data_IF_310446239567
#
_entry.id   IF_310446239567
#
_cell.length_a   1.000
_cell.length_b   1.000
_cell.length_c   1.000
_cell.angle_alpha   90.00
_cell.angle_beta   90.00
_cell.angle_gamma   90.00
#
_symmetry.space_group_name_H-M   'P 1'
#
loop_
_entity.id
_entity.type
_entity.pdbx_description
1 polymer ?
#
# COMPACT_ATOMS: atom_id res chain seq x y z
N UNK A 1 48.68 -13.12 69.82
CA UNK A 1 47.20 -12.37 69.28
C UNK A 1 47.17 -13.50 67.85
N UNK A 2 45.95 -13.66 67.91
CA UNK A 2 45.55 -13.92 66.89
C UNK A 2 44.60 -13.30 65.99
N UNK A 3 44.77 -12.58 64.60
CA UNK A 3 44.74 -12.03 63.52
C UNK A 3 43.32 -12.91 63.19
N UNK A 4 42.36 -12.27 62.55
CA UNK A 4 41.10 -12.84 62.02
C UNK A 4 40.79 -12.16 60.62
N UNK A 5 41.40 -12.58 59.62
CA UNK A 5 40.84 -11.95 58.63
C UNK A 5 39.39 -12.29 57.93
N UNK A 6 38.59 -11.38 57.95
CA UNK A 6 37.04 -10.99 58.17
C UNK A 6 37.01 -10.93 55.65
N UNK A 7 36.67 -12.26 55.61
CA UNK A 7 36.08 -12.21 54.04
C UNK A 7 34.99 -11.37 53.68
N UNK A 8 34.98 -10.45 53.36
CA UNK A 8 33.62 -9.70 52.27
C UNK A 8 33.85 -10.46 51.01
N UNK A 9 32.26 -10.95 50.86
CA UNK A 9 31.67 -11.57 50.09
C UNK A 9 31.12 -10.71 49.26
N UNK A 10 31.21 -9.81 48.13
CA UNK A 10 30.54 -9.58 47.01
C UNK A 10 29.67 -9.64 46.06
N UNK A 11 28.31 -9.82 46.68
CA UNK A 11 27.01 -10.37 45.96
C UNK A 11 27.16 -9.22 44.71
N UNK A 12 27.50 -10.17 43.49
CA UNK A 12 27.18 -9.07 42.05
C UNK A 12 25.96 -9.69 41.38
N UNK A 13 24.92 -8.84 41.92
CA UNK A 13 23.75 -9.27 41.23
C UNK A 13 23.63 -8.78 39.72
N UNK A 14 23.38 -9.71 39.40
CA UNK A 14 23.62 -9.80 37.37
C UNK A 14 22.28 -9.70 37.29
N UNK A 15 21.48 -8.22 36.87
CA UNK A 15 20.46 -7.83 36.13
C UNK A 15 20.17 -8.71 34.57
N UNK A 16 19.65 -9.23 34.78
CA UNK A 16 19.37 -9.77 33.29
C UNK A 16 17.93 -8.86 32.81
N UNK A 17 18.84 -7.87 31.79
CA UNK A 17 17.75 -6.85 30.84
C UNK A 17 16.95 -7.56 30.25
N UNK A 18 15.55 -8.52 30.02
CA UNK A 18 15.13 -8.99 29.23
C UNK A 18 14.50 -8.01 27.80
N UNK A 19 15.61 -7.94 26.95
CA UNK A 19 14.84 -7.34 25.55
C UNK A 19 13.85 -7.94 24.84
N UNK A 20 12.76 -7.85 25.85
CA UNK A 20 11.44 -7.83 24.95
C UNK A 20 11.56 -7.45 22.87
N UNK A 21 11.63 -8.76 22.63
CA UNK A 21 11.55 -9.01 21.30
C UNK A 21 10.01 -8.87 20.93
N UNK A 22 9.81 -7.44 20.67
CA UNK A 22 8.31 -7.15 19.78
C UNK A 22 8.27 -7.92 18.89
N UNK A 23 7.42 -9.02 18.52
CA UNK A 23 6.96 -9.80 17.97
C UNK A 23 5.52 -8.96 17.18
N UNK A 24 5.88 -8.13 15.82
CA UNK A 24 5.16 -8.28 14.91
C UNK A 24 3.77 -9.23 15.02
N UNK A 25 3.08 -9.28 15.22
CA UNK A 25 1.93 -10.15 15.11
C UNK A 25 1.63 -10.12 13.76
N UNK A 26 1.63 -11.33 13.10
CA UNK A 26 1.37 -11.36 11.78
C UNK A 26 0.02 -11.61 11.55
N UNK A 27 -0.25 -10.69 10.47
CA UNK A 27 -1.53 -10.56 9.95
C UNK A 27 -1.65 -11.52 8.32
N UNK A 28 -2.55 -11.65 7.88
CA UNK A 28 -2.81 -12.12 6.75
C UNK A 28 -4.65 -11.43 5.89
N UNK A 29 -4.67 -12.53 5.14
CA UNK A 29 -6.09 -11.97 4.50
C UNK A 29 -7.25 -13.10 4.38
N UNK A 30 -6.31 -14.17 5.67
CA UNK A 30 -7.48 -15.51 5.46
C UNK A 30 -7.31 -16.24 6.64
N UNK A 31 -8.02 -16.71 7.50
CA UNK A 31 -8.58 -17.39 8.53
C UNK A 31 -8.24 -15.96 9.79
N UNK A 32 -7.94 -16.22 11.13
CA UNK A 32 -8.01 -15.47 12.42
C UNK A 32 -7.18 -14.39 11.87
N UNK A 33 -6.84 -14.66 11.27
CA UNK A 33 -5.29 -13.04 10.73
C UNK A 33 -6.02 -12.27 10.17
N UNK A 34 -7.44 -12.63 9.15
CA UNK A 34 -8.28 -11.56 8.17
C UNK A 34 -8.46 -9.92 8.84
N UNK A 35 -9.23 -9.39 7.49
CA UNK A 35 -9.27 -8.11 7.44
C UNK A 35 -10.38 -7.86 8.79
N UNK A 36 -11.13 -8.41 9.31
CA UNK A 36 -12.04 -8.69 9.90
C UNK A 36 -11.50 -8.60 11.31
N UNK A 37 -10.39 -9.15 11.76
CA UNK A 37 -10.17 -9.54 13.20
C UNK A 37 -8.38 -8.40 13.50
N UNK A 38 -8.11 -7.90 12.35
CA UNK A 38 -6.98 -6.90 12.11
C UNK A 38 -6.86 -6.10 13.64
N UNK A 39 -7.72 -5.45 13.87
CA UNK A 39 -8.51 -4.46 14.90
C UNK A 39 -7.86 -4.95 15.99
N UNK A 40 -7.96 -6.48 16.46
CA UNK A 40 -7.87 -7.08 17.44
C UNK A 40 -6.79 -8.11 18.16
N UNK A 41 -6.02 -8.45 17.11
CA UNK A 41 -4.89 -8.78 16.79
C UNK A 41 -3.27 -8.61 17.59
N UNK A 42 -3.22 -6.65 17.25
CA UNK A 42 -2.51 -5.46 18.38
C UNK A 42 -3.12 -4.38 18.66
N UNK A 43 -2.81 -4.11 20.17
CA UNK A 43 -2.88 -2.51 20.17
C UNK A 43 -3.06 -1.17 19.08
N UNK A 44 -1.65 -1.73 17.91
CA UNK A 44 -1.47 -0.54 17.38
C UNK A 44 -2.22 -0.30 15.87
N UNK A 45 -3.08 -1.67 15.73
CA UNK A 45 -3.83 -2.20 14.72
C UNK A 45 -5.16 -1.64 15.15
N UNK A 46 -5.83 -1.39 16.05
CA UNK A 46 -7.09 -0.76 16.68
C UNK A 46 -7.84 0.03 15.73
N UNK A 47 -6.80 0.99 15.08
CA UNK A 47 -7.40 1.71 13.81
C UNK A 47 -8.20 1.01 12.81
N UNK A 48 -7.69 -0.28 12.40
CA UNK A 48 -8.49 -1.01 11.50
C UNK A 48 -10.06 -1.34 11.72
N UNK A 49 -9.95 -1.31 12.96
CA UNK A 49 -11.65 -1.93 13.95
C UNK A 49 -12.45 -1.02 13.86
N UNK A 50 -11.61 0.12 14.70
CA UNK A 50 -11.93 1.26 15.37
C UNK A 50 -12.23 3.28 14.52
N UNK A 51 -11.26 2.95 13.23
CA UNK A 51 -11.02 4.22 12.76
C UNK A 51 -12.68 4.31 11.96
N UNK A 52 -12.73 5.75 11.59
CA UNK A 52 -13.77 6.06 10.95
C UNK A 52 -13.87 6.51 9.40
N UNK A 53 -12.42 6.62 8.94
CA UNK A 53 -11.75 7.07 7.68
C UNK A 53 -11.27 6.22 6.76
N UNK A 54 -12.11 4.89 6.84
CA UNK A 54 -11.25 3.53 6.87
C UNK A 54 -11.00 3.49 4.86
N UNK A 55 -10.12 2.77 4.28
CA UNK A 55 -10.50 2.37 2.92
C UNK A 55 -10.28 1.18 2.99
N UNK A 56 -9.84 0.21 1.66
CA UNK A 56 -11.04 0.89 0.56
C UNK A 56 -12.35 0.74 0.80
N UNK A 57 -12.85 2.09 -0.39
CA UNK A 57 -14.27 2.33 -0.38
C UNK A 57 -14.99 1.83 -1.17
N UNK A 58 -16.41 2.05 -1.64
CA UNK A 58 -17.14 1.63 -2.58
C UNK A 58 -17.12 3.02 -3.28
N UNK A 59 -17.24 3.19 -4.41
CA UNK A 59 -17.30 4.56 -5.34
C UNK A 59 -18.62 4.37 -6.60
N UNK A 60 -19.19 5.57 -6.57
CA UNK A 60 -20.33 5.57 -7.34
C UNK A 60 -20.48 6.95 -8.04
N UNK A 61 -19.98 7.50 -9.07
CA UNK A 61 -19.59 8.93 -9.81
C UNK A 61 -21.33 9.71 -9.26
N UNK A 62 -22.41 8.69 -9.46
CA UNK A 62 -23.46 9.19 -9.58
C UNK A 62 -23.68 9.69 -7.88
N UNK A 63 -23.27 9.47 -7.08
CA UNK A 63 -23.39 9.67 -5.51
C UNK A 63 -22.51 10.56 -5.25
N UNK A 64 -21.28 11.25 -5.92
CA UNK A 64 -20.17 11.50 -5.79
C UNK A 64 -20.53 13.36 -5.55
N UNK A 65 -19.65 13.56 -5.48
CA UNK A 65 -19.88 15.58 -4.92
C UNK A 65 -19.31 15.92 -6.16
N UNK A 66 -20.16 16.15 -7.56
CA UNK A 66 -18.92 16.95 -8.71
C UNK A 66 -18.20 18.23 -8.10
N UNK A 67 -16.84 18.28 -8.58
CA UNK A 67 -16.43 19.33 -8.06
C UNK A 67 -15.07 20.06 -9.08
N UNK A 68 -15.05 21.31 -9.58
CA UNK A 68 -13.97 21.66 -10.36
C UNK A 68 -12.63 20.67 -10.01
N UNK A 69 -12.37 20.58 -11.25
CA UNK A 69 -10.48 19.69 -11.16
C UNK A 69 -9.78 20.27 -10.36
N UNK A 70 -9.17 19.89 -9.25
CA UNK A 70 -7.93 20.13 -8.45
C UNK A 70 -6.40 19.65 -9.31
N UNK A 71 -5.31 20.80 -9.59
CA UNK A 71 -4.30 20.16 -9.68
C UNK A 71 -3.49 19.40 -9.24
N UNK A 72 -3.63 18.35 -10.59
CA UNK A 72 -2.66 17.17 -9.84
C UNK A 72 -1.63 17.16 -11.00
N UNK A 73 -0.14 17.19 -10.68
CA UNK A 73 0.78 16.85 -11.49
C UNK A 73 1.54 15.64 -11.51
N UNK A 74 1.70 15.41 -12.26
CA UNK A 74 2.26 13.91 -12.26
C UNK A 74 4.03 13.76 -13.15
N UNK A 75 4.73 13.87 -12.02
CA UNK A 75 6.11 14.06 -12.68
C UNK A 75 6.50 12.84 -12.76
N UNK A 76 6.56 11.88 -13.35
CA UNK A 76 6.56 10.18 -13.61
C UNK A 76 7.30 10.27 -14.62
N UNK A 77 8.77 9.76 -14.29
CA UNK A 77 9.55 9.22 -15.11
C UNK A 77 10.46 7.72 -15.21
N UNK A 78 11.45 7.12 -16.36
CA UNK A 78 11.53 6.29 -16.24
C UNK A 78 12.65 5.87 -14.88
N UNK A 79 12.40 5.00 -14.26
CA UNK A 79 13.18 5.06 -12.63
C UNK A 79 13.53 3.48 -12.54
N UNK A 80 14.81 3.54 -11.50
CA UNK A 80 15.24 1.62 -11.11
C UNK A 80 14.42 1.48 -10.55
N UNK A 81 13.84 0.52 -10.41
CA UNK A 81 13.24 -0.24 -9.02
C UNK A 81 13.58 -1.52 -8.22
N UNK A 82 13.01 -2.30 -7.20
CA UNK A 82 13.40 -2.98 -6.70
C UNK A 82 12.06 -3.87 -6.72
N UNK A 83 11.95 -5.01 -7.16
CA UNK A 83 10.25 -5.83 -6.74
C UNK A 83 11.00 -6.68 -5.68
N UNK A 84 9.86 -6.68 -5.06
CA UNK A 84 9.67 -8.09 -3.27
C UNK A 84 8.40 -8.76 -3.71
N UNK A 85 8.33 -9.71 -3.34
CA UNK A 85 7.19 -10.86 -2.64
C UNK A 85 7.59 -10.29 -1.04
N UNK A 86 6.45 -9.59 -0.68
CA UNK A 86 6.64 -9.42 1.03
C UNK A 86 5.82 -10.42 1.87
N UNK A 87 5.23 -11.47 1.14
CA UNK A 87 4.46 -11.90 1.61
C UNK A 87 2.64 -11.80 2.09
N UNK A 88 2.66 -10.31 1.40
CA UNK A 88 1.04 -9.82 1.77
C UNK A 88 0.43 -9.22 -0.02
N UNK A 89 1.50 -8.93 -0.79
CA UNK A 89 1.89 -8.30 -2.00
C UNK A 89 3.08 -8.27 -2.77
N UNK A 90 2.85 -8.36 -3.95
CA UNK A 90 4.01 -7.83 -4.92
C UNK A 90 4.64 -6.12 -4.61
N UNK A 91 5.43 -5.88 -4.21
CA UNK A 91 5.88 -4.53 -3.89
C UNK A 91 6.87 -4.20 -4.74
N UNK A 92 7.54 -3.12 -5.50
CA UNK A 92 7.79 -2.33 -6.36
C UNK A 92 8.22 -0.73 -5.64
N UNK A 93 9.94 -1.34 -5.14
CA UNK A 93 10.18 -0.07 -4.78
C UNK A 93 11.17 0.46 -5.49
N UNK A 94 11.03 2.22 -5.51
CA UNK A 94 12.12 2.64 -5.82
C UNK A 94 13.45 2.56 -5.40
N UNK A 95 14.87 2.34 -6.13
CA UNK A 95 15.68 2.22 -5.98
C UNK A 95 16.77 3.20 -6.69
N UNK A 96 16.43 4.32 -6.34
CA UNK A 96 17.04 5.85 -6.86
C UNK A 96 16.73 6.91 -6.11
N UNK A 97 17.41 7.60 -5.52
CA UNK A 97 17.96 9.12 -5.06
C UNK A 97 16.58 10.13 -5.81
N UNK A 98 16.66 10.21 -6.70
CA UNK A 98 15.68 10.75 -7.43
C UNK A 98 14.43 9.88 -7.77
N UNK A 99 13.67 10.05 -6.88
CA UNK A 99 12.23 9.84 -7.11
C UNK A 99 11.00 9.95 -7.94
N UNK A 100 10.69 9.79 -9.02
CA UNK A 100 9.26 10.10 -9.47
C UNK A 100 8.08 10.70 -8.13
N UNK A 101 8.21 11.72 -8.78
CA UNK A 101 6.21 12.30 -7.38
C UNK A 101 5.50 12.65 -8.51
N UNK A 102 4.45 13.41 -7.35
CA UNK A 102 2.99 13.67 -7.70
C UNK A 102 3.00 15.37 -6.68
N UNK A 103 2.47 16.14 -7.27
CA UNK A 103 2.23 17.28 -6.79
C UNK A 103 0.90 17.56 -6.25
N UNK A 104 0.31 17.62 -5.46
CA UNK A 104 -1.29 18.02 -4.33
C UNK A 104 -1.18 19.15 -3.88
N UNK A 105 -2.32 19.93 -4.44
CA UNK A 105 -1.96 21.19 -3.67
C UNK A 105 -1.07 22.37 -3.59
N UNK A 106 -0.04 21.94 -4.48
CA UNK A 106 1.33 22.87 -4.36
C UNK A 106 2.32 21.72 -3.34
N UNK A 107 1.88 20.95 -3.16
CA UNK A 107 2.94 20.22 -2.40
C UNK A 107 2.85 18.95 -2.93
N UNK A 108 4.95 18.50 -3.00
CA UNK A 108 5.36 17.52 -3.85
C UNK A 108 5.37 16.30 -2.31
N UNK A 109 5.03 15.01 -3.32
CA UNK A 109 4.90 13.80 -2.60
C UNK A 109 5.38 12.34 -3.40
N UNK A 110 6.39 12.24 -2.66
CA UNK A 110 7.74 11.49 -3.60
C UNK A 110 6.98 9.97 -3.23
N UNK A 111 7.33 8.92 -4.92
CA UNK A 111 6.90 8.28 -4.62
C UNK A 111 7.64 7.02 -3.85
N UNK A 112 7.09 6.12 -3.03
CA UNK A 112 7.96 5.05 -2.14
C UNK A 112 7.88 3.85 -3.14
N UNK A 113 6.91 3.75 -3.11
CA UNK A 113 6.54 2.28 -3.67
C UNK A 113 5.30 1.83 -4.48
N UNK A 114 5.10 1.01 -5.70
CA UNK A 114 3.77 0.88 -5.61
C UNK A 114 3.65 -0.90 -6.05
N UNK A 115 2.10 -1.11 -5.32
CA UNK A 115 2.06 -2.74 -5.33
C UNK A 115 0.52 -2.83 -5.71
N UNK A 116 0.50 -4.26 -5.43
CA UNK A 116 -0.76 -4.71 -6.49
C UNK A 116 -2.22 -5.41 -5.82
N UNK A 117 -2.80 -5.60 -6.03
CA UNK A 117 -4.47 -6.09 -5.33
C UNK A 117 -5.06 -7.08 -6.59
N UNK A 118 -5.64 -8.39 -6.04
CA UNK A 118 -5.98 -8.99 -6.88
C UNK A 118 -7.26 -9.87 -6.01
N UNK A 119 -8.32 -9.18 -6.32
CA UNK A 119 -8.92 -8.53 -6.90
C UNK A 119 -8.83 -7.18 -6.44
N UNK A 120 -9.51 -6.24 -7.23
CA UNK A 120 -9.34 -4.64 -6.62
C UNK A 120 -9.62 -4.61 -5.08
N UNK A 121 -9.33 -3.90 -4.23
CA UNK A 121 -9.81 -3.24 -3.01
C UNK A 121 -10.72 -2.53 -3.06
N UNK A 122 -10.75 -0.92 -4.17
CA UNK A 122 -11.70 -0.39 -4.10
C UNK A 122 -12.95 -0.72 -5.15
N UNK A 123 -14.31 -0.41 -4.74
CA UNK A 123 -14.93 -1.13 -5.95
C UNK A 123 -15.97 -0.11 -6.58
N UNK A 124 -15.98 -0.49 -7.89
CA UNK A 124 -16.90 0.87 -8.84
C UNK A 124 -18.33 0.11 -8.53
N UNK A 125 -19.09 1.17 -8.21
CA UNK A 125 -21.26 0.57 -8.27
C UNK A 125 -20.92 -1.36 -7.71
N UNK A 126 -20.32 -1.33 -6.29
CA UNK A 126 -20.25 -2.70 -6.05
C UNK A 126 -19.42 -3.91 -6.82
N UNK A 127 -18.32 -3.08 -8.08
CA UNK A 127 -18.34 -4.56 -8.99
C UNK A 127 -16.27 -4.05 -8.11
N UNK A 128 -16.01 -5.30 -8.50
CA UNK A 128 -14.33 -5.60 -8.56
C UNK A 128 -13.66 -5.12 -9.60
N UNK A 129 -12.68 -4.62 -9.84
CA UNK A 129 -11.65 -5.30 -10.94
C UNK A 129 -10.80 -6.15 -10.77
N UNK A 130 -9.97 -6.63 -12.04
CA UNK A 130 -9.59 -7.80 -11.82
C UNK A 130 -8.18 -7.60 -10.89
N UNK A 131 -7.97 -6.21 -10.95
CA UNK A 131 -6.26 -5.79 -10.12
C UNK A 131 -6.88 -4.45 -10.24
N UNK A 132 -5.74 -4.08 -8.99
CA UNK A 132 -5.50 -2.72 -8.58
C UNK A 132 -4.37 -2.30 -8.44
N UNK A 133 -3.75 -1.39 -8.52
CA UNK A 133 -2.53 -0.79 -8.51
C UNK A 133 -2.32 0.25 -7.59
N UNK A 134 -1.88 0.06 -6.37
CA UNK A 134 -1.77 1.33 -5.39
C UNK A 134 -0.11 1.92 -5.51
N UNK A 135 0.45 3.73 -6.08
CA UNK A 135 1.03 4.34 -6.04
C UNK A 135 1.47 4.97 -4.46
N UNK A 136 2.28 4.36 -3.65
CA UNK A 136 2.03 5.22 -2.42
C UNK A 136 3.34 5.83 -2.29
N UNK A 137 3.31 7.59 -2.21
CA UNK A 137 3.78 8.86 -2.02
C UNK A 137 4.00 9.16 -0.59
N UNK A 138 4.92 9.61 -0.61
CA UNK A 138 5.27 10.41 0.78
C UNK A 138 5.83 12.11 0.99
N UNK A 139 5.26 13.05 1.66
CA UNK A 139 5.96 14.34 1.63
C UNK A 139 6.76 14.03 2.32
N UNK A 140 7.82 15.32 2.77
CA UNK A 140 8.76 15.59 3.58
C UNK A 140 8.26 15.67 4.85
N UNK A 141 7.04 16.06 4.87
CA UNK A 141 6.77 15.74 6.47
C UNK A 141 5.51 15.04 6.73
N UNK A 142 6.22 13.55 5.85
CA UNK A 142 5.60 12.73 6.49
C UNK A 142 3.68 12.22 5.90
N UNK A 143 3.19 12.86 5.46
CA UNK A 143 2.04 13.22 4.52
C UNK A 143 1.88 11.84 3.83
N UNK A 144 0.73 11.02 3.67
CA UNK A 144 0.50 10.09 2.47
C UNK A 144 -0.31 10.57 1.12
N UNK A 145 0.14 9.97 0.28
CA UNK A 145 -0.85 10.44 -0.86
C UNK A 145 -1.30 8.54 -1.50
N UNK A 146 -2.09 8.73 -2.17
CA UNK A 146 -2.11 7.33 -2.81
C UNK A 146 -2.60 7.44 -3.94
N UNK A 147 -2.15 7.27 -5.07
CA UNK A 147 -2.77 7.09 -6.41
C UNK A 147 -3.33 5.62 -6.78
N UNK A 148 -4.48 5.26 -7.10
CA UNK A 148 -5.16 4.02 -7.18
C UNK A 148 -5.54 3.87 -8.81
N UNK A 149 -5.08 2.52 -9.48
CA UNK A 149 -5.21 2.70 -10.49
C UNK A 149 -6.28 1.32 -11.41
N UNK A 150 -7.13 1.23 -11.24
CA UNK A 150 -7.92 -0.25 -11.82
C UNK A 150 -7.75 -0.60 -13.38
N UNK A 151 -6.87 -2.26 -13.20
CA UNK A 151 -6.57 -2.96 -14.40
C UNK A 151 -7.81 -3.97 -14.96
N UNK A 152 -8.23 -3.78 -16.17
CA UNK A 152 -9.03 -4.41 -16.91
C UNK A 152 -7.95 -5.95 -17.51
N UNK A 153 -8.39 -7.00 -17.67
CA UNK A 153 -7.87 -8.03 -19.25
C UNK A 153 -8.25 -7.31 -20.39
N UNK A 154 -7.52 -7.27 -21.01
CA UNK A 154 -7.03 -6.88 -22.43
C UNK A 154 -5.65 -7.21 -22.60
N UNK A 155 -4.91 -6.06 -23.67
CA UNK A 155 -3.78 -6.27 -24.00
C UNK A 155 -2.42 -6.17 -22.95
N UNK A 156 -1.54 -6.70 -23.40
CA UNK A 156 -0.78 -6.99 -22.39
C UNK A 156 0.20 -5.13 -22.08
N UNK A 157 0.71 -4.83 -20.97
CA UNK A 157 0.76 -3.76 -20.17
C UNK A 157 3.01 -4.12 -20.18
N UNK A 158 3.36 -3.06 -21.27
CA UNK A 158 4.64 -3.74 -21.35
C UNK A 158 5.63 -2.91 -19.64
N UNK A 159 4.61 -1.96 -19.04
CA UNK A 159 5.61 -1.82 -17.99
C UNK A 159 5.60 -2.76 -16.64
N UNK A 160 4.28 -3.72 -17.10
CA UNK A 160 4.48 -4.91 -16.09
C UNK A 160 5.46 -5.90 -16.45
N UNK A 161 5.68 -6.13 -17.48
CA UNK A 161 6.41 -7.43 -17.88
C UNK A 161 8.26 -7.33 -17.07
N UNK A 162 8.80 -6.81 -16.87
CA UNK A 162 9.42 -6.71 -15.79
C UNK A 162 9.22 -7.14 -14.31
N UNK A 163 8.50 -7.13 -13.81
CA UNK A 163 7.30 -7.42 -12.70
C UNK A 163 7.28 -9.11 -12.70
N UNK A 164 6.14 -8.91 -13.55
CA UNK A 164 5.52 -10.70 -13.88
C UNK A 164 6.81 -11.84 -13.82
N UNK A 165 7.61 -11.32 -15.13
CA UNK A 165 8.78 -12.07 -15.77
C UNK A 165 9.34 -12.64 -14.40
N UNK A 166 9.93 -12.07 -12.68
CA UNK A 166 10.22 -12.50 -11.48
C UNK A 166 9.86 -14.05 -10.84
N UNK A 167 8.55 -14.18 -10.98
CA UNK A 167 7.92 -15.17 -10.60
C UNK A 167 8.62 -15.39 -8.68
N UNK A 168 8.33 -14.07 -8.44
CA UNK A 168 8.61 -14.12 -6.65
C UNK A 168 8.01 -14.99 -6.01
N UNK A 169 8.37 -15.99 -4.80
CA UNK A 169 8.55 -16.33 -3.99
C UNK A 169 8.17 -15.39 -2.75
N UNK A 170 7.48 -15.65 -1.55
CA UNK A 170 7.56 -15.01 -0.40
C UNK A 170 8.50 -14.63 0.52
N UNK A 171 8.76 -13.22 0.38
CA UNK A 171 10.60 -13.34 1.32
C UNK A 171 11.77 -12.73 -0.38
N UNK A 172 11.35 -13.16 -1.38
CA UNK A 172 12.46 -13.13 -2.68
C UNK A 172 11.97 -11.58 -3.01
N UNK A 173 13.61 -11.05 -3.18
CA UNK A 173 13.40 -9.80 -3.58
C UNK A 173 14.83 -9.17 -4.53
N UNK A 174 14.49 -8.56 -5.83
CA UNK A 174 15.65 -8.24 -6.51
C UNK A 174 15.64 -7.36 -7.09
N UNK A 175 16.36 -6.83 -7.43
CA UNK A 175 16.78 -4.95 -8.56
C UNK A 175 16.13 -5.01 -9.84
N UNK A 176 15.77 -4.56 -10.50
CA UNK A 176 15.31 -5.02 -11.74
C UNK A 176 16.31 -4.47 -12.82
N UNK A 177 16.44 -5.03 -14.02
CA UNK A 177 17.40 -4.89 -14.64
C UNK A 177 17.12 -3.88 -15.71
N UNK A 178 15.90 -3.17 -15.88
CA UNK A 178 15.65 -2.27 -16.69
C UNK A 178 14.93 -1.07 -15.70
N UNK A 179 14.55 -0.40 -16.25
CA UNK A 179 13.90 0.90 -15.65
C UNK A 179 12.66 0.78 -16.13
N UNK A 180 11.25 0.87 -15.38
CA UNK A 180 9.96 0.79 -15.66
C UNK A 180 9.44 2.49 -15.50
N UNK A 181 8.88 2.91 -16.98
CA UNK A 181 7.84 3.81 -16.80
C UNK A 181 6.84 3.94 -16.71
N UNK A 182 6.53 4.12 -15.87
CA UNK A 182 5.05 4.11 -14.62
C UNK A 182 4.53 5.16 -15.15
N UNK A 183 4.71 5.94 -15.79
CA UNK A 183 3.57 6.73 -16.98
C UNK A 183 2.79 5.49 -17.51
N UNK A 184 3.49 4.20 -18.11
CA UNK A 184 2.28 3.10 -18.85
C UNK A 184 1.59 2.70 -18.08
N UNK A 185 1.51 2.56 -16.59
CA UNK A 185 0.32 2.35 -15.60
C UNK A 185 -0.98 3.48 -15.52
N UNK A 186 -0.51 4.71 -16.26
CA UNK A 186 -1.63 5.70 -15.44
C UNK A 186 -2.38 5.68 -16.92
N UNK A 187 -3.39 5.98 -16.98
CA UNK A 187 -4.89 6.25 -17.66
C UNK A 187 -4.37 7.19 -18.38
N UNK A 188 -5.16 7.00 -19.54
CA UNK A 188 -4.86 8.42 -20.93
C UNK A 188 -6.04 9.65 -20.10
N UNK A 189 -7.24 9.11 -19.70
CA UNK A 189 -8.28 9.96 -18.88
C UNK A 189 -8.23 10.50 -17.72
N UNK A 190 -8.08 11.45 -17.19
CA UNK A 190 -7.48 11.87 -15.98
C UNK A 190 -8.72 12.45 -14.94
N UNK A 191 -10.13 11.67 -15.32
CA UNK A 191 -11.15 11.81 -14.59
C UNK A 191 -11.00 10.52 -13.17
N UNK A 192 -11.27 11.13 -11.78
CA UNK A 192 -11.05 10.70 -10.99
C UNK A 192 -11.76 11.02 -9.64
N UNK A 193 -12.02 10.27 -8.45
CA UNK A 193 -12.62 10.13 -7.44
C UNK A 193 -11.33 11.52 -6.72
N UNK A 194 -11.89 11.85 -5.28
CA UNK A 194 -10.65 12.10 -4.37
C UNK A 194 -11.50 11.99 -3.26
N UNK A 195 -10.91 11.54 -2.25
CA UNK A 195 -11.44 11.60 -1.07
C UNK A 195 -10.45 11.13 0.15
N UNK A 196 -10.48 11.28 1.40
CA UNK A 196 -9.47 11.13 2.82
C UNK A 196 -9.96 9.78 3.02
N UNK A 197 -9.12 8.88 3.97
CA UNK A 197 -9.09 7.54 3.48
C UNK A 197 -7.70 7.33 4.50
N UNK A 198 -7.30 6.12 4.65
CA UNK A 198 -6.60 5.21 5.12
C UNK A 198 -5.38 4.32 4.44
N UNK A 199 -4.24 3.84 5.07
CA UNK A 199 -3.99 2.71 4.76
C UNK A 199 -4.66 1.48 4.87
N UNK A 200 -4.61 0.37 3.37
CA UNK A 200 -5.72 -0.85 3.82
C UNK A 200 -5.24 -1.80 4.33
N UNK A 201 -3.84 -1.69 4.73
CA UNK A 201 -3.61 -2.58 5.68
C UNK A 201 -3.05 -2.69 6.92
N UNK A 202 -3.04 -3.43 8.11
CA UNK A 202 -2.50 -2.77 9.18
C UNK A 202 -1.13 -2.03 8.96
N UNK A 203 -1.26 -0.82 10.10
CA UNK A 203 -2.41 -0.26 10.86
C UNK A 203 -3.42 0.69 10.90
N UNK A 204 -3.44 0.33 9.60
CA UNK A 204 -4.72 1.14 9.05
C UNK A 204 -4.94 2.67 9.55
N UNK A 205 -3.48 3.41 9.35
CA UNK A 205 -3.46 4.67 9.53
C UNK A 205 -4.48 5.57 8.57
N UNK A 206 -5.72 6.42 8.96
CA UNK A 206 -5.95 7.48 8.41
C UNK A 206 -5.21 8.73 8.03
N UNK A 207 -5.91 9.73 7.66
CA UNK A 207 -5.41 10.99 6.73
C UNK A 207 -4.41 10.97 5.37
N UNK A 208 -4.94 9.70 4.83
CA UNK A 208 -4.39 9.10 3.63
C UNK A 208 -4.94 9.78 2.52
N UNK A 209 -4.26 10.84 1.73
CA UNK A 209 -4.91 11.50 0.45
C UNK A 209 -5.01 10.33 -0.68
N UNK A 210 -6.31 10.38 -1.07
CA UNK A 210 -6.11 9.22 -2.39
C UNK A 210 -7.31 9.94 -3.22
N UNK A 211 -6.57 9.09 -4.66
CA UNK A 211 -6.59 9.63 -5.86
C UNK A 211 -7.11 8.70 -6.90
N UNK A 212 -8.40 8.06 -6.98
CA UNK A 212 -8.69 6.72 -7.57
C UNK A 212 -9.15 7.42 -8.73
N UNK A 213 -8.21 6.71 -10.34
CA UNK A 213 -9.06 6.86 -11.52
C UNK A 213 -9.90 6.31 -11.88
N UNK A 214 -11.01 6.96 -12.43
CA UNK A 214 -12.06 6.17 -13.13
C UNK A 214 -11.79 5.25 -14.35
N UNK A 215 -11.11 5.59 -15.02
CA UNK A 215 -10.85 4.77 -16.63
C UNK A 215 -9.57 3.72 -15.82
N UNK A 216 -9.97 2.39 -16.37
CA UNK A 216 -9.30 1.62 -15.87
C UNK A 216 -7.86 1.45 -17.18
N UNK A 217 -6.90 1.17 -16.69
CA UNK A 217 -5.61 0.22 -17.99
C UNK A 217 -6.01 -1.00 -17.99
N UNK A 218 -5.11 -1.42 -19.18
CA UNK A 218 -5.33 -3.02 -19.16
C UNK A 218 -4.04 -3.73 -19.03
N UNK A 219 -4.10 -4.91 -18.81
CA UNK A 219 -3.22 -5.86 -18.62
C UNK A 219 -3.63 -7.36 -19.28
N UNK A 220 -2.57 -8.26 -20.05
CA UNK A 220 -3.21 -9.49 -20.43
C UNK A 220 -4.05 -10.11 -19.25
N UNK A 221 -4.16 -11.53 -19.40
CA UNK A 221 -5.13 -12.24 -18.45
C UNK A 221 -3.94 -13.23 -17.72
N UNK A 222 -2.82 -13.04 -18.28
CA UNK A 222 -1.84 -13.91 -18.36
C UNK A 222 -0.79 -12.63 -16.95
N UNK A 223 -0.67 -11.90 -17.42
CA UNK A 223 0.04 -10.66 -16.66
C UNK A 223 -0.76 -10.75 -15.36
N UNK A 224 -2.24 -10.55 -15.35
CA UNK A 224 -3.15 -10.21 -14.03
C UNK A 224 -2.72 -11.96 -13.30
N UNK A 225 -2.93 -12.58 -13.83
CA UNK A 225 -3.08 -14.38 -13.35
C UNK A 225 -1.23 -14.38 -12.40
N UNK A 226 -0.04 -14.26 -13.11
CA UNK A 226 0.57 -13.71 -12.76
C UNK A 226 1.34 -13.22 -11.02
N UNK A 227 0.67 -12.03 -11.35
CA UNK A 227 0.76 -11.48 -10.08
C UNK A 227 -0.11 -11.92 -9.14
N UNK A 228 -1.57 -12.25 -9.19
CA UNK A 228 -2.39 -13.22 -8.19
C UNK A 228 -1.22 -14.54 -8.22
N UNK A 229 -1.28 -15.28 -8.76
CA UNK A 229 -0.42 -16.44 -8.46
C UNK A 229 0.54 -16.39 -7.24
N UNK A 230 1.50 -14.71 -7.40
CA UNK A 230 2.82 -14.63 -6.32
C UNK A 230 1.98 -13.90 -5.24
N UNK A 231 1.31 -13.17 -5.18
CA UNK A 231 0.67 -12.82 -3.69
C UNK A 231 -0.73 -13.08 -3.28
N UNK A 232 -1.12 -14.21 -4.07
CA UNK A 232 -2.77 -14.68 -3.98
C UNK A 232 -3.96 -13.51 -3.83
N UNK A 233 -4.89 -13.94 -3.16
CA UNK A 233 -6.46 -12.59 -3.02
C UNK A 233 -5.86 -11.64 -1.95
N UNK A 234 -5.27 -10.78 -2.27
CA UNK A 234 -5.23 -9.95 -1.05
C UNK A 234 -6.04 -8.45 -0.82
N UNK A 235 -6.78 -8.30 -1.09
CA UNK A 235 -7.64 -7.36 -0.77
C UNK A 235 -8.50 -7.25 0.25
N UNK A 236 -8.25 -6.12 0.82
CA UNK A 236 -9.21 -5.63 2.25
C UNK A 236 -10.59 -5.60 1.52
N UNK A 237 -11.85 -6.09 2.06
CA UNK A 237 -13.42 -5.21 1.80
C UNK A 237 -13.64 -3.76 2.47
N UNK A 238 -14.28 -3.61 1.35
CA UNK A 238 -14.89 -2.03 1.43
C UNK A 238 -15.17 -1.57 2.46
N UNK A 239 -14.95 -0.52 3.34
CA UNK A 239 -15.57 -0.08 4.59
C UNK A 239 -16.50 0.79 4.12
N UNK A 240 -17.33 1.33 5.50
CA UNK A 240 -18.23 2.79 5.36
C UNK A 240 -17.72 3.59 4.86
N UNK A 241 -18.52 4.41 3.98
CA UNK A 241 -17.96 6.47 3.85
C UNK A 241 -18.14 6.72 5.22
N UNK A 242 -19.17 6.89 6.13
CA UNK A 242 -19.29 7.87 7.33
C UNK A 242 -19.07 9.24 6.93
N UNK A 243 -20.01 9.51 5.82
CA UNK A 243 -20.34 11.21 5.82
C UNK A 243 -19.18 11.46 5.39
N UNK A 244 -18.03 11.01 4.26
CA UNK A 244 -17.35 11.13 3.79
C UNK A 244 -18.07 11.85 2.90
N UNK A 245 -16.93 12.84 1.91
CA UNK A 245 -17.08 13.49 0.78
C UNK A 245 -16.58 12.89 -0.35
N UNK A 246 -16.96 12.04 -1.35
CA UNK A 246 -16.81 11.43 -2.20
C UNK A 246 -16.36 12.83 -3.33
N UNK A 247 -15.16 13.30 -4.16
CA UNK A 247 -14.87 14.21 -4.77
C UNK A 247 -15.06 13.04 -6.28
N UNK A 248 -15.68 14.08 -6.98
CA UNK A 248 -15.81 13.59 -8.50
C UNK A 248 -15.07 14.80 -9.34
N UNK A 249 -13.76 14.12 -10.25
CA UNK A 249 -13.56 15.31 -11.24
C UNK A 249 -13.29 14.96 -12.31
N UNK A 250 -13.28 15.35 -13.42
CA UNK A 250 -13.82 15.11 -14.44
C UNK A 250 -12.61 15.19 -15.60
#
# INVERSE_FOLDING_TARGET
MKTRLLLSSLLIALSTTSFAQTHKAHWSYNGKESPEHWGDLLTEYQTCKLGKVQSPVNLDAANGMKVANKPLKMNYFPAAYQVENNGHTVQVSVAQENAPFITLNNKPFYLKQFHFHTPSEHTFKRQHYPLEIHFVHQSEDKALAVVAVMVNEGEANPALAPVVEKKLTVGQKEKLAQQIDIKALIPKEMARFRLNGSLTTPPCSENVAWTIFKSPIQASKAQIAAIEEMEGKNNRPTQPLNQRDVEVEQ
#
